data_IF_683167713137
#
_entry.id   IF_683167713137
#
_cell.length_a   1.000
_cell.length_b   1.000
_cell.length_c   1.000
_cell.angle_alpha   90.00
_cell.angle_beta   90.00
_cell.angle_gamma   90.00
#
_symmetry.space_group_name_H-M   'P 1'
#
loop_
_entity.id
_entity.type
_entity.pdbx_description
1 polymer ?
#
# COMPACT_ATOMS: atom_id res chain seq x y z
N UNK A 1 -24.30 0.10 -8.36
CA UNK A 1 -23.27 0.01 -8.79
C UNK A 1 -22.63 1.59 -7.83
N UNK A 2 -21.50 1.52 -7.16
CA UNK A 2 -21.00 2.03 -6.68
C UNK A 2 -20.13 2.79 -7.40
N UNK A 3 -19.95 4.38 -7.81
CA UNK A 3 -19.42 4.44 -8.50
C UNK A 3 -17.68 4.53 -8.05
N UNK A 4 -16.54 4.00 -8.00
CA UNK A 4 -15.46 4.04 -7.50
C UNK A 4 -14.52 4.99 -8.01
N UNK A 5 -14.78 5.97 -7.58
CA UNK A 5 -14.07 7.25 -8.08
C UNK A 5 -13.21 7.92 -7.23
N UNK A 6 -12.05 8.53 -7.34
CA UNK A 6 -10.89 9.03 -6.54
C UNK A 6 -11.50 10.10 -5.62
N UNK A 7 -11.38 10.23 -4.53
CA UNK A 7 -11.65 11.53 -4.00
C UNK A 7 -10.55 12.18 -3.99
N UNK A 8 -9.45 12.26 -4.68
CA UNK A 8 -8.59 13.03 -4.93
C UNK A 8 -8.15 12.87 -6.31
N UNK A 9 -7.66 13.49 -7.02
CA UNK A 9 -6.59 14.02 -8.28
C UNK A 9 -5.34 14.59 -8.13
N UNK A 10 -4.56 12.98 -8.88
CA UNK A 10 -2.94 13.74 -8.90
C UNK A 10 -2.97 14.66 -10.15
N UNK A 11 -1.97 15.86 -9.55
CA UNK A 11 -1.95 16.77 -10.76
C UNK A 11 -0.93 16.50 -11.92
N UNK A 12 -1.82 16.71 -13.07
CA UNK A 12 -1.67 15.70 -14.79
C UNK A 12 -0.11 16.33 -15.12
N UNK A 13 0.41 17.44 -14.37
CA UNK A 13 1.83 17.63 -14.56
C UNK A 13 3.15 16.98 -13.93
N UNK A 14 2.61 15.53 -13.00
CA UNK A 14 3.59 14.91 -12.46
C UNK A 14 2.85 13.43 -13.30
N UNK A 15 3.91 13.41 -14.14
CA UNK A 15 3.77 11.93 -15.01
C UNK A 15 3.52 11.12 -14.13
N UNK A 16 2.72 10.04 -14.96
CA UNK A 16 2.63 8.75 -13.91
C UNK A 16 2.50 7.81 -15.33
N UNK A 17 2.67 6.48 -14.95
CA UNK A 17 3.92 6.03 -13.72
C UNK A 17 5.27 6.52 -13.76
N UNK A 18 5.46 6.78 -12.83
CA UNK A 18 7.05 8.03 -12.07
C UNK A 18 7.83 6.55 -11.87
N UNK A 19 9.29 6.62 -12.67
CA UNK A 19 10.51 6.00 -11.30
C UNK A 19 10.92 7.03 -10.56
N UNK A 20 10.71 6.89 -9.17
CA UNK A 20 11.40 7.96 -7.94
C UNK A 20 12.73 7.68 -7.39
N UNK A 21 12.93 6.22 -7.60
CA UNK A 21 14.05 6.10 -7.31
C UNK A 21 15.13 4.69 -7.57
N UNK A 22 16.27 4.25 -7.94
CA UNK A 22 16.96 3.22 -8.34
C UNK A 22 18.00 2.55 -7.19
N UNK A 23 18.23 1.98 -6.59
CA UNK A 23 19.50 1.74 -6.25
C UNK A 23 19.45 -0.15 -6.05
N UNK A 24 20.39 -0.39 -5.58
CA UNK A 24 21.19 -2.16 -4.85
C UNK A 24 21.09 -2.27 -3.68
N UNK A 25 20.68 -3.54 -3.72
CA UNK A 25 20.36 -4.24 -2.13
C UNK A 25 21.72 -3.45 -1.30
N UNK A 26 21.23 -4.07 0.03
CA UNK A 26 22.11 -3.98 1.28
C UNK A 26 22.82 -5.31 1.44
N UNK A 27 22.52 -6.40 0.85
CA UNK A 27 23.52 -7.77 0.44
C UNK A 27 23.20 -8.30 -0.83
N UNK A 28 23.69 -9.38 -0.77
CA UNK A 28 23.48 -10.20 -1.84
C UNK A 28 22.29 -11.59 -1.62
N UNK A 29 21.55 -11.97 -2.88
CA UNK A 29 20.82 -12.55 -3.12
C UNK A 29 21.40 -13.73 -4.42
N UNK A 30 21.61 -15.35 -3.56
CA UNK A 30 22.12 -15.90 -4.64
C UNK A 30 23.63 -15.38 -4.92
N UNK A 31 24.24 -14.79 -4.29
CA UNK A 31 25.94 -14.30 -4.72
C UNK A 31 25.84 -12.98 -5.63
N UNK A 32 24.21 -12.57 -5.63
CA UNK A 32 24.60 -11.19 -6.38
C UNK A 32 23.72 -10.10 -5.55
N UNK A 33 24.12 -9.19 -5.88
CA UNK A 33 23.42 -7.81 -5.25
C UNK A 33 22.76 -7.29 -6.21
N UNK A 34 21.00 -7.43 -5.92
CA UNK A 34 20.02 -7.25 -6.66
C UNK A 34 19.93 -5.94 -7.03
N UNK A 35 19.58 -5.04 -8.04
CA UNK A 35 19.26 -3.92 -8.26
C UNK A 35 17.04 -3.91 -7.87
N UNK A 36 17.01 -2.59 -7.60
CA UNK A 36 15.54 -2.30 -7.29
C UNK A 36 15.04 -1.10 -7.90
N UNK A 37 14.16 -0.59 -8.04
CA UNK A 37 13.99 0.68 -8.59
C UNK A 37 12.08 0.57 -7.70
N UNK A 38 11.75 1.79 -7.11
CA UNK A 38 10.57 2.29 -6.70
C UNK A 38 9.88 3.14 -7.71
N UNK A 39 8.65 2.81 -8.04
CA UNK A 39 7.86 3.71 -8.97
C UNK A 39 6.57 3.47 -8.43
N UNK A 40 5.96 4.55 -9.03
CA UNK A 40 4.33 4.56 -8.88
C UNK A 40 3.52 3.11 -9.27
N UNK A 41 2.55 2.74 -8.74
CA UNK A 41 2.12 1.27 -8.56
C UNK A 41 0.98 2.07 -10.54
N UNK A 42 1.96 1.29 -11.80
CA UNK A 42 0.95 1.34 -12.94
C UNK A 42 -0.67 0.73 -12.27
N UNK A 43 -1.74 1.48 -13.22
CA UNK A 43 -2.93 1.05 -13.26
C UNK A 43 -2.83 -0.28 -13.38
N UNK A 44 -2.72 -0.98 -14.81
CA UNK A 44 -2.81 -2.79 -14.99
C UNK A 44 -1.81 -3.43 -13.76
N UNK A 45 -0.89 -2.82 -12.61
CA UNK A 45 -0.77 -3.95 -11.98
C UNK A 45 -1.05 -3.49 -10.58
N UNK A 46 -2.56 -2.44 -10.23
CA UNK A 46 -3.28 -2.77 -8.93
C UNK A 46 -3.73 -3.66 -8.75
N UNK A 47 -4.38 -4.51 -9.42
CA UNK A 47 -4.62 -6.05 -8.93
C UNK A 47 -3.38 -6.65 -8.29
N UNK A 48 -2.79 -6.68 -8.80
CA UNK A 48 -1.62 -7.72 -7.95
C UNK A 48 -0.83 -6.94 -7.00
N UNK A 49 -0.88 -5.79 -6.93
CA UNK A 49 -0.76 -5.30 -5.29
C UNK A 49 -1.85 -5.59 -4.72
N UNK A 50 -3.33 -5.60 -5.20
CA UNK A 50 -4.25 -5.80 -4.01
C UNK A 50 -4.05 -7.55 -3.68
N UNK A 51 -3.36 -7.95 -4.53
CA UNK A 51 -3.09 -9.94 -4.25
C UNK A 51 -1.68 -9.82 -3.58
N UNK A 52 -0.67 -9.08 -3.78
CA UNK A 52 -0.07 -9.28 -2.77
C UNK A 52 0.13 -8.92 -1.64
N UNK A 53 -0.44 -8.05 -1.36
CA UNK A 53 -1.07 -7.43 0.17
C UNK A 53 -2.00 -8.69 0.50
N UNK A 54 -3.07 -9.25 -0.29
CA UNK A 54 -4.39 -10.29 0.88
C UNK A 54 -3.34 -11.35 0.98
N UNK A 55 -2.15 -11.70 0.01
CA UNK A 55 -1.77 -13.06 0.19
C UNK A 55 -0.07 -12.55 0.97
N UNK A 56 0.23 -11.64 1.04
CA UNK A 56 1.12 -11.50 2.28
C UNK A 56 1.07 -10.68 3.65
N UNK A 57 0.79 -9.66 3.15
CA UNK A 57 0.47 -8.69 4.43
C UNK A 57 -0.87 -8.97 5.66
N UNK A 58 -1.68 -9.79 5.41
CA UNK A 58 -2.39 -10.24 6.00
C UNK A 58 -2.02 -11.39 6.80
N UNK A 59 -1.12 -12.36 6.48
CA UNK A 59 -0.62 -13.45 7.04
C UNK A 59 0.39 -12.74 8.07
N UNK A 60 1.16 -11.77 8.07
CA UNK A 60 1.83 -11.09 8.92
C UNK A 60 1.58 -10.18 9.78
N UNK A 61 0.81 -9.18 9.19
CA UNK A 61 0.47 -8.10 9.79
C UNK A 61 -0.35 -8.20 11.37
N UNK A 62 -0.04 -7.29 12.25
CA UNK A 62 -0.45 -7.84 13.80
C UNK A 62 -2.15 -7.61 14.26
N UNK A 63 -2.35 -7.04 13.83
CA UNK A 63 -4.49 -6.80 14.02
C UNK A 63 -4.59 -8.40 12.85
N UNK A 64 -3.89 -7.98 11.51
CA UNK A 64 -4.50 -9.32 10.77
C UNK A 64 -4.67 -10.52 10.69
N UNK A 65 -3.04 -10.94 11.75
CA UNK A 65 -2.97 -12.07 11.82
C UNK A 65 -4.03 -12.37 13.31
N UNK A 66 -3.80 -11.91 14.41
CA UNK A 66 -3.96 -11.44 15.38
C UNK A 66 -5.42 -11.78 16.13
N UNK A 67 -6.65 -10.89 15.05
CA UNK A 67 -7.89 -11.65 14.73
C UNK A 67 -7.86 -12.61 14.20
N UNK A 68 -7.31 -13.47 13.18
CA UNK A 68 -7.38 -14.24 12.46
C UNK A 68 -7.96 -13.97 10.74
N UNK A 69 -8.20 -12.50 10.34
CA UNK A 69 -8.52 -12.25 9.26
C UNK A 69 -8.50 -12.90 8.10
N UNK A 70 -7.91 -14.18 7.76
CA UNK A 70 -7.99 -14.77 6.48
C UNK A 70 -8.95 -15.80 6.81
N UNK A 71 -9.53 -16.11 7.65
CA UNK A 71 -10.37 -17.25 8.53
C UNK A 71 -11.77 -16.47 8.08
N UNK A 72 -11.93 -15.05 7.35
CA UNK A 72 -13.35 -14.03 7.35
C UNK A 72 -13.25 -13.63 6.31
N UNK A 73 -14.04 -14.22 5.32
CA UNK A 73 -13.73 -13.80 3.35
C UNK A 73 -14.51 -12.72 3.09
N UNK A 74 -15.33 -12.51 4.45
CA UNK A 74 -16.29 -11.26 4.03
C UNK A 74 -15.25 -9.92 4.62
N UNK A 75 -14.67 -9.76 5.55
CA UNK A 75 -13.32 -9.37 6.37
C UNK A 75 -12.23 -9.17 5.14
N UNK A 76 -11.86 -10.09 4.42
CA UNK A 76 -11.04 -10.12 3.50
C UNK A 76 -11.19 -9.25 2.52
N UNK A 77 -12.40 -9.74 1.63
CA UNK A 77 -12.66 -8.95 0.26
C UNK A 77 -13.22 -7.34 0.61
N UNK A 78 -13.68 -7.50 1.50
CA UNK A 78 -13.83 -5.33 2.68
C UNK A 78 -12.37 -4.73 2.39
N UNK A 79 -11.04 -5.70 2.76
CA UNK A 79 -10.26 -4.71 3.01
C UNK A 79 -9.44 -5.35 1.32
N UNK A 80 -9.71 -5.93 0.29
CA UNK A 80 -9.35 -5.85 -0.75
C UNK A 80 -10.00 -4.94 -1.34
N UNK A 81 -11.53 -4.62 -1.31
CA UNK A 81 -12.10 -3.08 -1.92
C UNK A 81 -11.40 -2.07 -1.18
N UNK A 82 -10.90 -1.68 0.28
CA UNK A 82 -10.56 -0.50 0.45
C UNK A 82 -8.73 -0.36 -0.06
N UNK A 83 -8.56 -1.45 -0.72
CA UNK A 83 -6.87 -0.96 -1.20
C UNK A 83 -6.83 -0.98 -2.93
N UNK A 84 -8.27 -1.40 -3.35
CA UNK A 84 -8.71 -0.54 -4.37
C UNK A 84 -9.00 0.62 -4.87
N UNK A 85 -9.55 0.93 -3.90
CA UNK A 85 -9.79 2.67 -4.10
C UNK A 85 -9.00 3.83 -3.27
N UNK A 86 -7.61 2.96 -2.23
CA UNK A 86 -6.60 4.09 -2.33
C UNK A 86 -5.55 4.09 -3.36
N UNK A 87 -5.64 3.10 -4.02
CA UNK A 87 -4.91 2.73 -4.97
C UNK A 87 -5.37 3.49 -6.04
N UNK A 88 -6.57 4.39 -6.33
CA UNK A 88 -6.93 5.44 -7.41
C UNK A 88 -6.48 6.18 -7.05
N UNK A 89 -5.77 7.28 -6.16
CA UNK A 89 -5.68 8.41 -5.72
C UNK A 89 -3.85 8.33 -6.67
N UNK A 90 -3.34 7.24 -7.13
CA UNK A 90 -2.12 7.51 -7.96
C UNK A 90 -1.01 8.03 -7.13
N UNK A 91 -1.33 8.01 -5.81
CA UNK A 91 0.07 8.22 -4.99
C UNK A 91 0.87 6.91 -4.18
N UNK A 92 0.45 5.34 -4.47
CA UNK A 92 1.22 4.18 -4.46
C UNK A 92 1.87 3.54 -4.63
N UNK A 93 2.87 3.20 -4.14
CA UNK A 93 4.47 3.14 -4.66
C UNK A 93 4.67 1.40 -4.33
N UNK A 94 5.68 1.43 -5.31
CA UNK A 94 5.92 -0.41 -5.43
C UNK A 94 7.82 -0.18 -5.90
N UNK A 95 7.90 -1.34 -5.22
CA UNK A 95 9.43 -1.47 -5.57
C UNK A 95 8.98 -2.98 -6.32
N UNK A 96 10.15 -2.54 -7.10
CA UNK A 96 10.16 -3.98 -8.17
C UNK A 96 11.85 -4.33 -7.90
N UNK A 97 12.68 -5.70 -8.23
CA UNK A 97 13.50 -6.46 -8.54
C UNK A 97 13.50 -6.67 -9.72
N UNK A 98 14.62 -6.24 -10.58
CA UNK A 98 15.43 -7.00 -11.86
C UNK A 98 14.78 -8.70 -12.20
N UNK A 99 14.60 -8.83 -12.34
CA UNK A 99 14.34 -10.35 -13.16
C UNK A 99 15.53 -10.82 -13.44
N UNK A 100 16.51 -11.95 -13.64
CA UNK A 100 17.36 -12.47 -13.89
C UNK A 100 17.25 -13.43 -15.02
N UNK A 101 15.99 -13.82 -15.51
CA UNK A 101 15.53 -14.13 -16.99
C UNK A 101 15.35 -13.17 -17.47
N UNK A 102 15.96 -12.26 -18.73
CA UNK A 102 15.89 -12.04 -19.51
C UNK A 102 14.40 -11.32 -20.05
N UNK A 103 13.45 -12.49 -20.44
CA UNK A 103 11.88 -12.55 -20.60
C UNK A 103 11.21 -12.36 -19.26
N UNK A 104 11.54 -12.41 -18.30
CA UNK A 104 10.97 -12.34 -16.96
C UNK A 104 10.19 -11.17 -16.91
N UNK A 105 9.42 -10.67 -16.62
CA UNK A 105 8.39 -9.73 -15.73
C UNK A 105 9.70 -9.32 -14.37
N UNK A 106 9.98 -8.10 -13.97
CA UNK A 106 10.17 -7.66 -12.88
C UNK A 106 9.25 -8.13 -11.49
N UNK A 107 10.08 -8.21 -10.52
CA UNK A 107 9.54 -9.25 -9.43
C UNK A 107 9.19 -7.71 -8.06
N UNK A 108 7.85 -7.63 -8.38
CA UNK A 108 7.28 -7.03 -6.78
C UNK A 108 8.16 -7.81 -5.57
N UNK A 109 8.78 -6.85 -5.13
CA UNK A 109 9.82 -6.69 -3.71
C UNK A 109 9.11 -5.99 -2.34
N UNK A 110 8.12 -5.23 -2.82
CA UNK A 110 7.79 -4.53 -2.23
C UNK A 110 6.30 -3.27 -1.98
N UNK A 111 5.55 -3.15 -1.48
CA UNK A 111 4.28 -2.29 -2.05
C UNK A 111 3.88 -1.47 -0.84
N UNK A 112 3.84 -0.06 -0.92
CA UNK A 112 3.27 0.76 0.55
C UNK A 112 1.60 1.08 -0.61
N UNK A 113 0.55 1.00 0.18
CA UNK A 113 -0.55 1.09 -0.52
C UNK A 113 -1.24 3.02 0.36
N UNK A 114 -0.90 4.02 -0.69
CA UNK A 114 -1.17 4.97 -0.06
C UNK A 114 -2.45 5.94 -0.88
N UNK A 115 -2.90 6.78 0.30
CA UNK A 115 -4.14 7.62 -0.37
C UNK A 115 -3.61 9.04 0.21
N UNK A 116 -4.54 10.16 -0.31
CA UNK A 116 -4.69 11.06 0.06
C UNK A 116 -5.73 11.56 0.78
N UNK A 117 -6.12 11.75 1.92
CA UNK A 117 -6.71 11.78 3.02
C UNK A 117 -7.60 13.54 3.39
N UNK A 118 -8.52 13.88 3.18
CA UNK A 118 -9.05 15.53 2.96
C UNK A 118 -9.29 15.91 4.59
N UNK A 119 -9.32 17.04 4.91
CA UNK A 119 -9.82 17.19 6.70
C UNK A 119 -11.31 17.11 6.31
N UNK A 120 -11.84 17.71 5.46
CA UNK A 120 -13.45 17.83 4.84
C UNK A 120 -14.31 16.58 4.72
N UNK A 121 -13.44 15.41 4.11
CA UNK A 121 -13.92 14.65 3.86
C UNK A 121 -14.49 13.56 4.11
N UNK A 122 -16.01 13.50 3.82
CA UNK A 122 -17.25 12.47 4.26
C UNK A 122 -16.36 10.91 4.28
N UNK A 123 -16.86 9.97 5.74
CA UNK A 123 -16.49 8.86 5.49
C UNK A 123 -16.55 8.36 4.36
N UNK A 124 -15.74 7.68 3.67
CA UNK A 124 -15.58 6.33 2.45
C UNK A 124 -16.52 5.52 2.40
N UNK A 125 -16.93 5.89 0.82
CA UNK A 125 -18.58 5.18 1.05
C UNK A 125 -18.32 3.19 0.74
N UNK A 126 -17.84 2.84 1.55
CA UNK A 126 -17.61 1.34 1.26
C UNK A 126 -18.56 0.68 2.20
N UNK A 127 -19.27 -0.32 1.70
CA UNK A 127 -20.01 -0.85 2.85
C UNK A 127 -18.69 -1.83 3.95
N UNK A 128 -18.99 -1.86 5.06
CA UNK A 128 -17.58 -2.20 5.84
C UNK A 128 -18.13 -3.91 6.28
N UNK A 129 -17.72 -4.81 5.43
CA UNK A 129 -18.37 -6.10 5.90
C UNK A 129 -17.49 -6.82 6.60
N UNK A 130 -18.06 -7.90 7.23
CA UNK A 130 -17.29 -8.72 8.29
C UNK A 130 -16.64 -8.43 9.40
N UNK A 131 -17.05 -9.09 10.22
CA UNK A 131 -16.78 -9.15 12.02
C UNK A 131 -15.12 -8.61 12.10
N UNK A 132 -14.00 -9.08 11.21
CA UNK A 132 -12.61 -8.69 11.81
C UNK A 132 -12.03 -7.64 11.08
N UNK A 133 -12.69 -7.46 10.09
CA UNK A 133 -12.21 -6.00 9.29
C UNK A 133 -12.51 -5.09 9.96
N UNK A 134 -13.73 -4.66 10.66
CA UNK A 134 -14.90 -4.25 11.37
C UNK A 134 -13.70 -3.42 12.58
N UNK A 135 -13.50 -4.56 13.19
CA UNK A 135 -12.69 -4.59 14.63
C UNK A 135 -11.25 -3.95 14.13
N UNK A 136 -10.67 -4.27 12.82
CA UNK A 136 -9.29 -3.40 12.15
C UNK A 136 -9.32 -2.01 12.16
N UNK A 137 -10.48 -2.01 12.05
CA UNK A 137 -10.77 -0.14 11.49
C UNK A 137 -11.37 0.91 12.42
N UNK A 138 -12.02 -0.51 13.68
CA UNK A 138 -12.61 0.65 15.12
C UNK A 138 -10.93 0.93 15.56
N UNK A 139 -10.02 -0.08 15.76
CA UNK A 139 -8.82 0.11 16.24
C UNK A 139 -8.60 1.27 15.58
N UNK A 140 -8.22 1.05 14.44
CA UNK A 140 -7.12 2.18 13.49
C UNK A 140 -7.95 3.93 13.73
N UNK A 141 -9.22 3.61 13.77
CA UNK A 141 -9.74 5.04 14.56
C UNK A 141 -9.63 5.50 15.59
N UNK A 142 -9.70 5.12 16.29
CA UNK A 142 -9.65 5.44 17.88
C UNK A 142 -8.03 6.14 18.04
N UNK A 143 -7.17 5.07 17.16
CA UNK A 143 -5.56 5.55 17.52
C UNK A 143 -5.52 7.02 16.83
N UNK A 144 -6.45 7.28 15.64
CA UNK A 144 -6.05 8.30 15.21
C UNK A 144 -7.09 9.25 15.56
N UNK A 145 -7.99 9.37 16.23
CA UNK A 145 -8.95 10.47 16.85
C UNK A 145 -8.04 10.79 18.24
N UNK A 146 -6.96 10.23 18.68
CA UNK A 146 -6.39 10.43 19.72
C UNK A 146 -5.96 11.80 19.87
N UNK A 147 -5.35 12.47 18.58
CA UNK A 147 -5.21 13.41 18.01
C UNK A 147 -5.38 13.78 16.38
N UNK A 148 -5.79 15.48 16.41
CA UNK A 148 -6.32 15.27 15.16
C UNK A 148 -5.11 15.87 13.91
N UNK A 149 -4.89 15.18 13.39
CA UNK A 149 -3.68 15.62 12.68
C UNK A 149 -3.63 17.05 11.65
N UNK A 150 -4.65 17.22 11.21
CA UNK A 150 -4.92 18.00 10.58
C UNK A 150 -4.64 19.47 11.34
N UNK A 151 -5.35 19.24 12.52
CA UNK A 151 -5.01 20.71 13.08
C UNK A 151 -3.76 20.78 13.69
N UNK A 152 -3.10 19.61 14.00
CA UNK A 152 -1.02 19.29 14.75
C UNK A 152 -0.65 19.75 13.42
N UNK A 153 -0.48 19.38 12.18
CA UNK A 153 0.26 19.59 11.41
C UNK A 153 -0.23 20.99 10.48
N UNK A 154 -1.16 21.65 10.71
CA UNK A 154 -1.57 22.93 10.03
C UNK A 154 -2.17 22.94 9.05
N UNK A 155 -2.41 21.42 8.28
CA UNK A 155 -2.60 21.27 7.23
C UNK A 155 -3.99 20.67 6.55
N UNK A 156 -4.50 20.26 5.32
CA UNK A 156 -5.95 19.95 4.81
C UNK A 156 -5.48 19.02 4.32
N UNK A 157 -4.58 18.35 3.81
CA UNK A 157 -4.31 17.01 3.22
C UNK A 157 -3.01 16.43 3.97
N UNK A 158 -3.23 14.92 3.93
CA UNK A 158 -2.14 13.52 4.60
C UNK A 158 -1.97 13.37 3.72
N UNK A 159 -0.95 12.59 3.52
CA UNK A 159 -0.79 11.42 2.92
C UNK A 159 -0.86 10.49 3.99
N UNK A 160 -1.95 9.74 3.67
CA UNK A 160 -1.87 8.31 4.40
C UNK A 160 -1.77 7.08 3.96
N UNK A 161 -1.62 6.03 4.74
CA UNK A 161 -1.02 4.47 4.59
C UNK A 161 -2.23 3.27 4.75
N UNK A 162 -2.23 2.74 3.91
CA UNK A 162 -3.21 1.37 4.08
C UNK A 162 -1.83 0.54 3.99
N UNK A 163 -1.44 -0.06 4.62
CA UNK A 163 -0.55 -1.36 4.59
C UNK A 163 0.79 -0.55 3.73
N UNK A 164 1.69 -0.93 4.78
CA UNK A 164 3.42 -1.30 3.46
C UNK A 164 3.86 -2.93 4.00
N UNK A 165 4.13 -3.74 2.44
CA UNK A 165 4.60 -5.15 2.80
C UNK A 165 6.10 -5.21 2.31
N UNK A 166 6.83 -5.70 2.49
CA UNK A 166 8.01 -6.17 2.27
C UNK A 166 8.12 -8.16 1.94
N UNK A 167 8.30 -8.69 0.66
CA UNK A 167 8.29 -9.92 0.73
C UNK A 167 9.43 -10.34 1.58
N UNK A 168 9.21 -11.48 2.72
CA UNK A 168 9.87 -12.20 2.84
C UNK A 168 11.80 -12.34 2.78
N UNK A 169 11.78 -13.09 1.41
CA UNK A 169 12.77 -12.89 1.33
C UNK A 169 14.04 -12.05 0.61
N UNK A 170 13.04 -10.62 0.58
CA UNK A 170 13.83 -9.54 0.23
C UNK A 170 13.90 -8.28 1.86
N UNK A 171 13.34 -9.19 2.71
CA UNK A 171 13.70 -7.99 4.22
C UNK A 171 15.28 -8.33 4.21
N UNK A 172 15.73 -7.21 4.65
CA UNK A 172 17.32 -6.95 5.22
C UNK A 172 17.78 -5.92 3.98
N UNK A 173 16.75 -5.94 2.87
CA UNK A 173 17.48 -5.56 1.99
C UNK A 173 17.15 -3.39 1.99
N UNK A 174 16.29 -3.28 3.19
CA UNK A 174 16.33 -1.74 3.11
C UNK A 174 14.75 -1.24 1.98
N UNK A 175 14.15 -1.98 1.95
CA UNK A 175 12.80 -1.95 1.16
C UNK A 175 12.10 -0.93 1.82
N UNK A 176 11.49 -1.44 3.02
CA UNK A 176 10.61 -0.73 3.45
C UNK A 176 10.90 0.78 3.71
N UNK A 177 12.25 0.99 4.26
CA UNK A 177 12.78 2.72 4.56
C UNK A 177 12.69 3.62 3.02
N UNK A 178 13.33 2.39 2.00
CA UNK A 178 13.40 3.24 0.76
C UNK A 178 12.19 3.92 -0.01
N UNK A 179 10.95 2.70 0.41
CA UNK A 179 9.65 3.15 0.52
C UNK A 179 9.36 4.24 0.80
N UNK A 180 9.32 5.02 2.20
CA UNK A 180 9.53 5.70 3.28
C UNK A 180 9.71 7.16 2.49
N UNK A 181 11.17 6.83 2.60
CA UNK A 181 12.19 7.77 1.86
C UNK A 181 11.52 8.23 0.32
N UNK A 182 11.19 7.72 -0.76
CA UNK A 182 10.88 7.64 -1.68
C UNK A 182 9.40 8.86 -2.13
N UNK A 183 8.52 9.48 -0.90
CA UNK A 183 7.44 9.85 -0.73
C UNK A 183 7.76 11.71 -0.76
#
# INVERSE_FOLDING_TARGET
MLDETANWTRPQSVAFPKVWRRFKGLREINGTVPSFWIQDIPENERENVVNFMTDGFCKEETLCKSLGLLNDPESVETLRKAWRLVLLDNVGLACYMENLDPNGKPILAAANCTHIKKCDEEEVNITITGSKVQQIFATLNVLMDEKNAFEFLETDFLLSALGLYVLPQFRGQGLGLELLNSR
#
